data_IF_434292745722
#
_entry.id   IF_434292745722
#
_cell.length_a   1.000
_cell.length_b   1.000
_cell.length_c   1.000
_cell.angle_alpha   90.00
_cell.angle_beta   90.00
_cell.angle_gamma   90.00
#
_symmetry.space_group_name_H-M   'P 1'
#
loop_
_entity.id
_entity.type
_entity.pdbx_description
1 polymer ?
#
# COMPACT_ATOMS: atom_id res chain seq x y z
N UNK A 1 -41.37 17.05 1.45
CA UNK A 1 -41.98 15.85 0.23
C UNK A 1 -41.75 17.24 -0.78
N UNK A 2 -40.64 16.59 -1.60
CA UNK A 2 -40.00 17.40 -2.76
C UNK A 2 -41.14 17.28 -3.96
N UNK A 3 -41.63 16.13 -3.99
CA UNK A 3 -42.82 15.40 -4.85
C UNK A 3 -44.33 16.85 -5.01
N UNK A 4 -44.58 16.69 -3.40
CA UNK A 4 -45.12 17.43 -3.16
C UNK A 4 -45.49 19.43 -3.71
N UNK A 5 -44.31 19.69 -3.37
CA UNK A 5 -43.75 20.89 -3.86
C UNK A 5 -43.82 20.93 -5.35
N UNK A 6 -43.47 20.26 -6.28
CA UNK A 6 -43.18 20.21 -8.00
C UNK A 6 -45.20 20.28 -7.82
N UNK A 7 -46.03 19.37 -7.40
CA UNK A 7 -47.43 19.21 -7.22
C UNK A 7 -47.88 20.36 -7.48
N UNK A 8 -48.14 21.08 -6.31
CA UNK A 8 -48.58 22.78 -5.76
C UNK A 8 -48.26 23.51 -7.15
N UNK A 9 -46.27 23.72 -6.84
CA UNK A 9 -45.83 24.72 -8.10
C UNK A 9 -47.03 24.61 -9.43
N UNK A 10 -46.75 23.15 -9.95
CA UNK A 10 -47.69 22.83 -11.00
C UNK A 10 -48.95 23.08 -11.05
N UNK A 11 -50.06 22.78 -10.42
CA UNK A 11 -51.00 23.65 -10.22
C UNK A 11 -51.45 25.02 -10.02
N UNK A 12 -50.25 25.96 -9.15
CA UNK A 12 -50.74 27.19 -8.87
C UNK A 12 -50.37 28.34 -10.50
N UNK A 13 -49.63 27.55 -11.33
CA UNK A 13 -48.71 28.15 -12.30
C UNK A 13 -49.39 27.63 -13.41
N UNK A 14 -50.06 26.57 -13.76
CA UNK A 14 -50.66 25.79 -14.99
C UNK A 14 -49.19 25.50 -15.83
N UNK A 15 -47.72 25.15 -15.55
CA UNK A 15 -46.99 25.19 -16.25
C UNK A 15 -46.93 23.62 -16.40
N UNK A 16 -46.04 23.53 -17.12
CA UNK A 16 -45.55 21.63 -17.93
C UNK A 16 -44.47 21.79 -16.90
N UNK A 17 -44.53 20.69 -16.14
CA UNK A 17 -43.22 20.30 -15.27
C UNK A 17 -42.93 18.86 -15.39
N UNK A 18 -41.27 18.50 -15.24
CA UNK A 18 -41.02 17.44 -15.08
C UNK A 18 -39.76 17.11 -14.45
N UNK A 19 -39.86 16.42 -13.15
CA UNK A 19 -38.99 15.86 -12.24
C UNK A 19 -38.07 14.62 -12.21
N UNK A 20 -36.90 14.52 -12.41
CA UNK A 20 -36.34 13.34 -12.27
C UNK A 20 -34.65 12.96 -11.03
N UNK A 21 -34.75 11.97 -10.56
CA UNK A 21 -33.82 12.46 -9.64
C UNK A 21 -33.25 10.58 -8.82
N UNK A 22 -32.32 10.69 -9.14
CA UNK A 22 -31.31 9.05 -8.44
C UNK A 22 -30.57 9.39 -8.08
N UNK A 23 -30.74 9.01 -6.34
CA UNK A 23 -29.64 8.96 -5.42
C UNK A 23 -28.58 7.77 -6.06
N UNK A 24 -27.13 8.27 -6.54
CA UNK A 24 -26.06 7.47 -6.67
C UNK A 24 -25.63 6.21 -5.96
N UNK A 25 -26.37 5.58 -4.64
CA UNK A 25 -26.15 4.45 -4.02
C UNK A 25 -27.90 3.91 -3.74
N UNK A 26 -29.05 4.64 -4.23
CA UNK A 26 -30.05 3.95 -4.27
C UNK A 26 -30.01 3.26 -5.18
N UNK A 27 -30.79 1.69 -4.15
CA UNK A 27 -31.36 0.70 -4.71
C UNK A 27 -32.72 0.55 -5.60
N UNK A 28 -33.13 1.21 -5.19
CA UNK A 28 -34.32 1.46 -5.99
C UNK A 28 -34.67 1.97 -7.24
N UNK A 29 -35.91 2.40 -7.54
CA UNK A 29 -36.20 3.14 -9.05
C UNK A 29 -35.78 4.34 -8.75
N UNK A 30 -35.60 4.76 -9.98
CA UNK A 30 -35.49 6.99 -9.67
C UNK A 30 -36.89 7.57 -9.39
N UNK A 31 -36.60 8.22 -8.94
CA UNK A 31 -38.00 9.61 -8.38
C UNK A 31 -38.27 10.02 -9.49
N UNK A 32 -38.97 10.20 -9.99
CA UNK A 32 -39.66 10.97 -10.94
C UNK A 32 -41.23 11.94 -10.77
N UNK A 33 -41.51 12.86 -10.87
CA UNK A 33 -43.05 13.65 -11.51
C UNK A 33 -43.39 13.83 -12.60
N UNK A 34 -44.09 14.38 -12.70
CA UNK A 34 -44.71 14.79 -14.38
C UNK A 34 -45.92 15.44 -13.93
N UNK A 35 -46.26 16.70 -14.12
CA UNK A 35 -47.47 17.15 -14.11
C UNK A 35 -48.61 16.80 -15.04
N UNK A 36 -49.62 17.26 -13.89
CA UNK A 36 -50.72 16.51 -14.88
C UNK A 36 -50.75 16.85 -16.23
N UNK A 37 -50.78 18.59 -16.27
CA UNK A 37 -51.14 19.16 -17.52
C UNK A 37 -49.78 18.36 -18.74
N UNK A 38 -48.68 17.86 -18.74
CA UNK A 38 -47.53 17.49 -19.67
C UNK A 38 -48.30 15.81 -19.51
N UNK A 39 -48.70 15.51 -18.75
CA UNK A 39 -49.31 14.07 -18.93
C UNK A 39 -50.75 13.70 -19.94
N UNK A 40 -51.49 14.74 -19.88
CA UNK A 40 -52.47 14.83 -20.74
C UNK A 40 -51.93 15.30 -22.00
N UNK A 41 -51.15 16.59 -22.50
CA UNK A 41 -50.86 16.83 -23.64
C UNK A 41 -49.75 16.12 -24.19
N UNK A 42 -48.96 15.65 -23.93
CA UNK A 42 -48.18 15.04 -23.80
C UNK A 42 -47.33 13.70 -23.51
N UNK A 43 -48.19 13.01 -23.41
CA UNK A 43 -47.77 11.40 -22.47
C UNK A 43 -46.72 10.68 -22.68
N UNK A 44 -46.89 10.40 -24.40
CA UNK A 44 -45.96 9.40 -24.81
C UNK A 44 -44.24 9.87 -24.72
N UNK A 45 -44.37 11.53 -24.94
CA UNK A 45 -42.72 12.02 -25.20
C UNK A 45 -42.54 12.06 -23.59
N UNK A 46 -43.32 11.78 -22.48
CA UNK A 46 -42.79 11.94 -21.05
C UNK A 46 -42.60 10.66 -20.64
N UNK A 47 -42.94 9.45 -20.93
CA UNK A 47 -42.80 8.08 -21.04
C UNK A 47 -41.42 8.17 -21.69
N UNK A 48 -40.93 8.39 -22.99
CA UNK A 48 -39.75 8.51 -23.61
C UNK A 48 -39.00 9.44 -22.46
N UNK A 49 -38.95 10.34 -22.28
CA UNK A 49 -37.59 11.29 -21.11
C UNK A 49 -37.77 10.25 -20.04
N UNK A 50 -38.55 10.07 -19.63
CA UNK A 50 -38.55 8.68 -18.19
C UNK A 50 -37.51 7.82 -18.54
N UNK A 51 -38.04 6.85 -19.22
CA UNK A 51 -37.35 5.80 -19.98
C UNK A 51 -35.80 6.10 -20.03
N UNK A 52 -35.70 7.29 -20.64
CA UNK A 52 -34.09 7.84 -21.28
C UNK A 52 -33.14 8.33 -19.56
N UNK A 53 -34.03 9.07 -18.95
CA UNK A 53 -33.55 9.03 -17.29
C UNK A 53 -33.20 7.98 -16.69
N UNK A 54 -34.38 7.36 -17.13
CA UNK A 54 -33.34 5.64 -16.18
C UNK A 54 -32.35 5.27 -16.89
N UNK A 55 -31.92 5.36 -18.12
CA UNK A 55 -30.51 4.43 -18.71
C UNK A 55 -29.49 5.11 -18.68
N UNK A 56 -29.95 6.50 -18.46
CA UNK A 56 -29.18 7.10 -17.96
C UNK A 56 -28.40 7.00 -16.69
N UNK A 57 -29.07 6.86 -15.50
CA UNK A 57 -29.02 6.79 -14.35
C UNK A 57 -28.25 5.16 -13.87
N UNK A 58 -29.04 4.63 -14.35
CA UNK A 58 -28.16 3.23 -14.83
C UNK A 58 -26.93 2.95 -15.08
N UNK A 59 -27.14 3.72 -16.60
CA UNK A 59 -25.10 3.74 -16.91
C UNK A 59 -24.64 4.41 -15.82
N UNK A 60 -24.70 5.90 -15.21
CA UNK A 60 -23.95 6.66 -14.44
C UNK A 60 -23.69 5.60 -13.02
N UNK A 61 -24.90 4.85 -12.57
CA UNK A 61 -24.46 3.80 -11.74
C UNK A 61 -23.08 2.62 -11.73
N UNK A 62 -23.51 1.82 -13.36
CA UNK A 62 -22.72 1.01 -13.58
C UNK A 62 -21.08 1.37 -14.16
N UNK A 63 -20.89 2.91 -14.49
CA UNK A 63 -19.62 3.59 -14.67
C UNK A 63 -19.00 3.43 -13.14
N UNK A 64 -19.83 4.33 -12.61
CA UNK A 64 -19.28 4.24 -11.06
C UNK A 64 -18.90 3.01 -10.19
N UNK A 65 -19.66 2.01 -10.12
CA UNK A 65 -18.92 0.78 -10.37
C UNK A 65 -18.29 0.00 -11.04
N UNK A 66 -17.89 0.17 -12.01
CA UNK A 66 -16.82 -0.37 -12.95
C UNK A 66 -15.41 0.36 -12.18
N UNK A 67 -15.56 2.01 -12.02
CA UNK A 67 -13.99 2.73 -11.16
C UNK A 67 -13.96 2.21 -9.94
N UNK A 68 -14.82 2.16 -8.80
CA UNK A 68 -15.11 1.52 -7.35
C UNK A 68 -13.97 0.05 -7.76
N UNK A 69 -14.63 -1.12 -8.39
CA UNK A 69 -14.14 -2.17 -9.29
C UNK A 69 -12.41 -2.22 -9.58
N UNK A 70 -12.11 -1.20 -10.19
CA UNK A 70 -10.26 -1.17 -10.91
C UNK A 70 -9.96 -0.29 -9.37
N UNK A 71 -10.34 0.93 -8.95
CA UNK A 71 -9.43 1.50 -7.99
C UNK A 71 -9.85 0.28 -6.48
N UNK A 72 -10.02 -1.16 -6.61
CA UNK A 72 -9.75 -1.89 -5.36
C UNK A 72 -9.39 -3.08 -6.19
N UNK A 73 -8.79 -3.39 -7.12
CA UNK A 73 -8.15 -3.84 -7.85
C UNK A 73 -6.71 -3.50 -7.71
N UNK A 74 -6.57 -1.92 -8.28
CA UNK A 74 -5.17 -1.03 -7.82
C UNK A 74 -5.12 -1.57 -6.29
N UNK A 75 -5.42 -1.29 -4.88
CA UNK A 75 -5.22 -1.17 -4.01
C UNK A 75 -4.87 -3.12 -3.78
N UNK A 76 -5.66 -3.87 -4.10
CA UNK A 76 -4.90 -5.39 -3.57
C UNK A 76 -3.45 -5.29 -4.29
N UNK A 77 -3.19 -4.83 -5.52
CA UNK A 77 -1.91 -5.03 -6.58
C UNK A 77 -0.79 -4.06 -5.50
N UNK A 78 -1.55 -3.02 -4.84
CA UNK A 78 -0.20 -1.97 -4.26
C UNK A 78 -0.14 -2.59 -2.67
N UNK A 79 -0.95 -3.52 -2.03
CA UNK A 79 -0.59 -4.11 -0.86
C UNK A 79 -0.12 -5.83 -1.20
N UNK A 80 0.18 -6.27 -2.46
CA UNK A 80 0.70 -7.46 -2.67
C UNK A 80 2.22 -7.17 -2.93
N UNK A 81 2.56 -5.68 -3.61
CA UNK A 81 3.55 -5.16 -3.61
C UNK A 81 4.24 -4.63 -2.32
N UNK A 82 3.51 -3.94 -0.84
CA UNK A 82 3.64 -3.47 -0.28
C UNK A 82 4.38 -4.45 0.94
N UNK A 83 3.75 -5.70 0.75
CA UNK A 83 3.89 -7.04 1.47
C UNK A 83 5.39 -7.72 0.94
N UNK A 84 5.39 -7.85 -0.28
CA UNK A 84 6.51 -8.48 -0.65
C UNK A 84 7.92 -7.76 -0.77
N UNK A 85 7.70 -6.04 -0.66
CA UNK A 85 8.41 -5.15 -0.58
C UNK A 85 9.12 -5.01 1.00
N UNK A 86 8.02 -5.53 1.68
CA UNK A 86 8.70 -5.80 3.48
C UNK A 86 8.92 -7.58 3.40
N UNK A 87 8.97 -8.22 3.01
CA UNK A 87 9.31 -9.78 2.99
C UNK A 87 10.92 -9.50 2.62
N UNK A 88 10.91 -8.97 1.42
CA UNK A 88 12.65 -8.66 0.81
C UNK A 88 12.93 -7.63 1.78
N UNK A 89 12.77 -6.99 2.23
CA UNK A 89 13.49 -5.92 2.99
C UNK A 89 14.33 -6.39 4.15
N UNK A 90 13.17 -7.48 5.02
CA UNK A 90 13.27 -8.39 6.12
C UNK A 90 14.42 -9.11 5.99
N UNK A 91 14.61 -10.11 4.62
CA UNK A 91 15.29 -11.05 4.62
C UNK A 91 16.82 -10.21 3.79
N UNK A 92 16.79 -8.58 3.54
CA UNK A 92 18.10 -8.06 3.08
C UNK A 92 18.90 -7.46 4.78
N UNK A 93 17.54 -7.20 5.37
CA UNK A 93 18.37 -7.16 6.83
C UNK A 93 18.98 -8.23 7.95
N UNK A 94 18.10 -9.39 7.73
CA UNK A 94 18.32 -10.61 8.23
C UNK A 94 19.61 -11.29 7.92
N UNK A 95 20.21 -11.13 6.22
CA UNK A 95 21.44 -11.21 5.47
C UNK A 95 22.47 -10.08 5.94
N UNK A 96 22.08 -8.94 6.41
CA UNK A 96 23.41 -8.14 6.56
C UNK A 96 23.46 -8.31 8.18
N UNK A 97 22.87 -8.86 8.62
CA UNK A 97 23.10 -8.88 10.15
C UNK A 97 23.65 -10.38 10.44
N UNK A 98 23.50 -11.05 9.66
CA UNK A 98 24.24 -12.56 9.87
C UNK A 98 26.02 -12.04 9.59
N UNK A 99 25.80 -11.19 8.10
CA UNK A 99 27.35 -10.69 7.85
C UNK A 99 28.51 -10.38 8.46
N UNK A 100 27.57 -9.01 9.42
CA UNK A 100 28.02 -8.49 10.70
C UNK A 100 28.33 -9.24 11.64
N UNK A 101 27.75 -10.43 11.87
CA UNK A 101 28.34 -11.35 13.01
C UNK A 101 29.80 -12.68 12.58
N UNK A 102 29.01 -12.83 11.41
CA UNK A 102 30.44 -13.47 10.71
C UNK A 102 31.73 -12.61 10.66
N UNK A 103 31.42 -11.05 10.32
CA UNK A 103 32.69 -10.26 10.02
C UNK A 103 33.29 -10.15 11.43
N UNK A 104 32.50 -10.04 12.63
CA UNK A 104 32.74 -10.16 14.00
C UNK A 104 33.57 -11.36 14.37
N UNK A 105 33.01 -12.38 14.22
CA UNK A 105 34.17 -13.41 14.42
C UNK A 105 35.21 -13.85 13.80
N UNK A 106 35.09 -13.71 12.79
CA UNK A 106 36.49 -13.73 12.03
C UNK A 106 37.48 -12.69 12.25
N UNK A 107 37.23 -11.18 12.38
CA UNK A 107 37.91 -10.30 13.06
C UNK A 107 37.92 -10.75 14.56
N UNK A 108 37.80 -11.11 15.57
CA UNK A 108 38.06 -11.70 16.83
C UNK A 108 38.93 -13.14 16.95
N UNK A 109 38.91 -13.92 15.68
CA UNK A 109 39.87 -14.94 15.52
C UNK A 109 40.91 -14.26 14.85
N UNK A 110 41.07 -13.79 13.91
CA UNK A 110 42.82 -12.81 14.00
C UNK A 110 43.19 -12.20 14.92
N UNK A 111 42.12 -11.48 15.85
CA UNK A 111 43.15 -10.62 16.98
C UNK A 111 43.46 -12.18 18.40
N UNK A 112 43.02 -13.10 18.30
CA UNK A 112 43.43 -14.19 19.02
C UNK A 112 44.60 -14.97 18.26
N UNK A 113 45.15 -14.99 17.13
CA UNK A 113 46.14 -15.27 16.45
C UNK A 113 47.21 -14.62 16.63
N UNK A 114 46.97 -13.14 16.57
CA UNK A 114 47.92 -12.37 16.89
C UNK A 114 48.50 -12.51 18.20
N UNK A 115 47.74 -12.34 19.19
CA UNK A 115 47.77 -12.72 20.73
C UNK A 115 48.69 -13.74 20.66
N UNK A 116 48.46 -15.09 19.98
CA UNK A 116 49.16 -16.05 19.94
C UNK A 116 50.94 -16.05 19.40
N UNK A 117 50.82 -15.18 18.06
CA UNK A 117 52.06 -15.47 17.56
C UNK A 117 53.00 -14.25 18.22
N UNK A 118 52.13 -13.21 18.94
CA UNK A 118 53.25 -12.20 19.81
C UNK A 118 53.42 -13.26 21.21
N UNK A 119 52.97 -13.86 21.78
CA UNK A 119 53.43 -14.32 22.34
C UNK A 119 54.75 -15.56 22.57
N UNK A 120 53.96 -16.40 21.84
CA UNK A 120 55.00 -17.04 20.84
C UNK A 120 56.56 -16.44 20.46
N UNK A 121 56.54 -14.97 19.82
CA UNK A 121 57.71 -14.54 19.18
C UNK A 121 58.47 -13.87 20.80
N UNK A 122 57.55 -13.44 21.77
CA UNK A 122 58.39 -13.09 23.34
C UNK A 122 59.13 -14.19 23.51
N UNK A 123 58.43 -15.70 23.88
CA UNK A 123 59.01 -16.65 24.41
C UNK A 123 60.34 -17.22 23.48
N UNK A 124 60.26 -17.14 22.28
CA UNK A 124 61.77 -16.81 21.26
C UNK A 124 62.69 -16.32 21.42
N UNK A 125 62.61 -14.71 21.98
CA UNK A 125 63.11 -13.49 22.48
C UNK A 125 63.90 -14.10 23.87
N UNK A 126 62.92 -14.51 24.60
CA UNK A 126 63.47 -15.04 26.12
C UNK A 126 64.19 -16.38 25.90
N UNK A 127 64.14 -16.89 25.20
CA UNK A 127 64.69 -18.25 25.21
C UNK A 127 66.13 -18.16 24.32
N UNK A 128 66.31 -17.19 23.41
CA UNK A 128 67.30 -16.50 23.21
C UNK A 128 68.00 -15.60 23.68
N UNK A 129 67.36 -15.02 24.81
CA UNK A 129 68.23 -14.05 25.88
C UNK A 129 68.80 -15.25 26.75
N UNK A 130 68.17 -16.15 27.40
CA UNK A 130 68.83 -17.35 28.25
C UNK A 130 69.99 -17.82 27.41
N UNK A 131 69.80 -18.17 26.03
CA UNK A 131 71.36 -18.91 25.60
C UNK A 131 72.24 -17.85 25.46
N UNK A 132 72.15 -16.82 25.15
CA UNK A 132 73.28 -15.64 25.18
C UNK A 132 74.01 -15.42 26.42
N UNK A 133 72.85 -15.56 27.51
CA UNK A 133 73.76 -15.37 28.83
C UNK A 133 74.71 -16.87 29.84
N UNK A 134 74.11 -18.23 28.84
CA UNK A 134 74.80 -19.56 29.05
C UNK A 134 76.04 -19.51 28.19
N UNK A 135 76.01 -19.10 27.12
CA UNK A 135 77.24 -18.65 26.51
C UNK A 135 78.50 -17.92 26.75
N UNK A 136 77.98 -16.24 27.55
CA UNK A 136 78.90 -15.42 28.12
C UNK A 136 79.46 -16.41 29.20
N UNK A 137 78.17 -17.00 30.31
CA UNK A 137 79.27 -17.73 31.20
C UNK A 137 80.50 -18.75 30.84
N UNK A 138 79.96 -19.60 30.00
CA UNK A 138 81.46 -20.65 29.42
C UNK A 138 82.43 -19.85 28.61
N UNK A 139 82.42 -18.62 28.68
CA UNK A 139 83.35 -17.68 28.00
C UNK A 139 84.15 -17.24 28.81
N UNK A 140 84.02 -17.00 29.95
CA UNK A 140 84.46 -16.07 31.28
C UNK A 140 85.41 -17.02 32.43
N UNK A 141 85.31 -18.45 32.15
CA UNK A 141 85.87 -19.27 33.01
C UNK A 141 87.64 -19.61 31.70
#
# INVERSE_FOLDING_TARGET
>A
DLAYQYERLSNETGCWLHFSAQHMFATERFLHYASPRILKEAKQDVEQITNHFNRTFLTLIAVRNADTKDMHKKLLAVQENEKAAKEALEASQSAEREAILEAQSAKRQLELKAEEMEAQRLELEMWKARLRVAENRTSAS
#
